data_IF_862639600158
#
_entry.id   IF_862639600158
#
_cell.length_a   1.000
_cell.length_b   1.000
_cell.length_c   1.000
_cell.angle_alpha   90.00
_cell.angle_beta   90.00
_cell.angle_gamma   90.00
#
_symmetry.space_group_name_H-M   'P 1'
#
loop_
_entity.id
_entity.type
_entity.pdbx_description
1 polymer ?
#
# COMPACT_ATOMS: atom_id res chain seq x y z
N UNK A 1 -2.36 -27.65 0.50
CA UNK A 1 -0.83 -26.57 1.07
C UNK A 1 -1.22 -25.19 1.05
N UNK A 2 -1.40 -24.75 2.24
CA UNK A 2 -1.75 -23.14 2.99
C UNK A 2 -0.43 -22.73 2.68
N UNK A 3 -0.22 -21.45 1.67
CA UNK A 3 0.78 -21.11 1.84
C UNK A 3 0.47 -19.55 2.30
N UNK A 4 1.28 -19.61 3.60
CA UNK A 4 0.93 -18.45 4.79
C UNK A 4 2.12 -17.56 3.83
N UNK A 5 1.45 -16.47 2.96
CA UNK A 5 1.66 -15.46 2.50
C UNK A 5 1.84 -14.27 3.91
N UNK A 6 3.64 -14.39 4.48
CA UNK A 6 3.46 -13.57 5.32
C UNK A 6 2.89 -11.80 5.37
N UNK A 7 2.06 -11.57 5.74
CA UNK A 7 1.84 -10.28 5.37
C UNK A 7 2.68 -9.50 6.33
N UNK A 8 2.62 -8.31 5.14
CA UNK A 8 4.11 -7.22 5.55
C UNK A 8 3.43 -6.07 6.44
N UNK A 9 4.13 -5.94 7.74
CA UNK A 9 2.95 -4.82 8.32
C UNK A 9 4.13 -3.67 8.92
N UNK A 10 3.42 -2.74 8.82
CA UNK A 10 4.84 -1.80 9.15
C UNK A 10 4.02 -0.40 10.27
N UNK A 11 4.26 0.13 11.47
CA UNK A 11 3.69 1.09 12.25
C UNK A 11 3.50 2.72 11.50
N UNK A 12 2.46 3.23 12.20
CA UNK A 12 2.15 4.40 11.92
C UNK A 12 3.30 5.25 12.21
N UNK A 13 4.53 4.79 13.39
CA UNK A 13 6.14 6.08 13.21
C UNK A 13 6.52 5.93 11.66
N UNK A 14 6.62 4.54 11.38
CA UNK A 14 7.25 3.80 10.21
C UNK A 14 6.32 4.59 8.92
N UNK A 15 5.59 4.77 8.68
CA UNK A 15 4.48 5.86 7.68
C UNK A 15 4.55 7.23 7.79
N UNK A 16 5.17 7.68 8.87
CA UNK A 16 5.17 8.91 9.10
C UNK A 16 6.88 9.62 8.54
N UNK A 17 7.77 8.66 9.06
CA UNK A 17 9.22 8.77 8.70
C UNK A 17 9.27 8.55 7.43
N UNK A 18 8.76 7.36 6.60
CA UNK A 18 8.91 6.90 4.96
C UNK A 18 8.18 8.84 4.56
N UNK A 19 6.93 9.23 4.80
CA UNK A 19 7.11 10.63 4.32
C UNK A 19 7.85 11.80 4.26
N UNK A 20 8.40 11.65 5.47
CA UNK A 20 9.55 12.57 5.69
C UNK A 20 10.62 12.27 4.89
N UNK A 21 11.15 11.31 4.81
CA UNK A 21 12.19 10.70 3.71
C UNK A 21 11.85 10.93 2.16
N UNK A 22 10.66 10.91 1.89
CA UNK A 22 10.51 10.81 0.30
C UNK A 22 9.75 12.18 -0.20
N UNK A 23 9.29 13.19 0.77
CA UNK A 23 9.22 14.59 0.73
C UNK A 23 9.80 15.39 0.20
N UNK A 24 11.06 15.49 -0.17
CA UNK A 24 12.33 15.99 -0.11
C UNK A 24 12.37 15.49 -1.91
N UNK A 25 11.91 14.19 -2.23
CA UNK A 25 12.27 14.18 -3.38
C UNK A 25 11.38 13.75 -4.63
N UNK A 26 12.30 14.13 -5.69
CA UNK A 26 11.41 14.54 -6.74
C UNK A 26 11.43 12.92 -7.73
N UNK A 27 10.28 12.25 -8.26
CA UNK A 27 9.98 11.50 -9.27
C UNK A 27 10.77 10.90 -9.95
N UNK A 28 11.83 11.00 -10.08
CA UNK A 28 13.14 10.66 -11.12
C UNK A 28 13.72 10.12 -10.08
N UNK A 29 14.23 10.53 -8.88
CA UNK A 29 14.75 10.09 -7.44
C UNK A 29 13.80 9.22 -6.74
N UNK A 30 12.82 9.21 -6.73
CA UNK A 30 11.75 8.16 -6.60
C UNK A 30 12.01 6.54 -7.42
N UNK A 31 12.09 6.85 -8.45
CA UNK A 31 12.24 6.13 -9.27
C UNK A 31 13.59 4.89 -9.02
N UNK A 32 14.71 5.90 -9.28
CA UNK A 32 16.12 5.40 -9.03
C UNK A 32 16.29 5.12 -7.53
N UNK A 33 15.88 5.41 -6.63
CA UNK A 33 16.58 4.73 -5.45
C UNK A 33 16.01 3.73 -4.84
N UNK A 34 14.51 4.07 -5.15
CA UNK A 34 13.31 2.91 -5.02
C UNK A 34 12.97 1.83 -5.47
N UNK A 35 13.32 2.00 -7.12
CA UNK A 35 12.53 0.81 -7.79
C UNK A 35 10.93 1.21 -8.12
N UNK A 36 10.69 2.24 -8.14
CA UNK A 36 9.34 2.79 -8.35
C UNK A 36 9.18 2.75 -9.80
N UNK A 37 8.09 1.82 -9.78
CA UNK A 37 6.95 1.99 -11.67
C UNK A 37 6.98 3.46 -12.04
N UNK A 38 7.10 4.12 -13.04
CA UNK A 38 7.08 5.61 -13.37
C UNK A 38 5.97 6.32 -12.95
N UNK A 39 4.82 5.30 -13.33
CA UNK A 39 3.37 5.94 -13.02
C UNK A 39 2.80 6.28 -12.18
N UNK A 40 3.42 5.35 -10.83
CA UNK A 40 3.71 5.76 -9.69
C UNK A 40 4.13 6.56 -8.61
N UNK A 41 5.35 7.20 -9.35
CA UNK A 41 6.73 8.00 -8.75
C UNK A 41 5.83 9.21 -8.74
N UNK A 42 4.50 9.83 -9.33
CA UNK A 42 4.01 11.34 -8.99
C UNK A 42 2.70 11.56 -8.05
N UNK A 43 2.43 9.52 -7.70
CA UNK A 43 1.22 10.03 -7.02
C UNK A 43 1.81 9.32 -5.27
N UNK A 44 2.85 9.10 -5.48
CA UNK A 44 3.55 8.26 -4.42
C UNK A 44 3.65 9.21 -3.13
N UNK A 45 3.59 10.28 -3.09
CA UNK A 45 3.97 11.03 -2.00
C UNK A 45 2.11 11.85 -1.55
N UNK A 46 1.14 11.84 -2.28
CA UNK A 46 0.09 12.50 -2.25
C UNK A 46 -0.75 10.79 -1.96
N UNK A 47 -0.53 9.52 -2.04
CA UNK A 47 -1.22 8.58 -1.48
C UNK A 47 -0.63 8.71 -0.31
N UNK A 48 0.65 8.26 0.10
CA UNK A 48 1.59 8.50 1.67
C UNK A 48 0.65 9.03 2.46
N UNK A 49 0.71 10.48 1.97
CA UNK A 49 0.19 11.66 2.75
C UNK A 49 -1.36 11.15 3.33
N UNK A 50 -2.45 10.62 1.96
CA UNK A 50 -3.82 10.23 2.80
C UNK A 50 -3.98 8.68 3.63
N UNK A 51 -3.14 8.04 3.27
CA UNK A 51 -3.00 7.49 4.31
C UNK A 51 -2.35 7.50 5.79
N UNK A 52 -1.56 8.23 5.84
CA UNK A 52 -1.61 9.05 6.94
C UNK A 52 -2.32 9.21 7.96
N UNK A 53 -3.38 10.43 7.21
CA UNK A 53 -4.45 10.59 7.53
C UNK A 53 -5.60 9.84 8.36
N UNK A 54 -5.80 8.65 7.11
CA UNK A 54 -6.54 7.92 7.31
C UNK A 54 -6.36 7.60 8.64
N UNK A 55 -4.77 6.40 9.19
CA UNK A 55 -4.31 5.71 9.66
C UNK A 55 -4.51 6.49 11.38
N UNK A 56 -4.54 7.94 11.19
CA UNK A 56 -4.56 8.61 12.40
C UNK A 56 -6.23 8.60 12.81
N UNK A 57 -6.50 9.19 11.81
CA UNK A 57 -7.83 9.04 11.70
C UNK A 57 -8.70 7.71 13.10
N UNK A 58 -8.22 6.68 12.11
CA UNK A 58 -8.46 5.40 13.02
C UNK A 58 -7.82 5.29 14.09
N UNK A 59 -7.04 5.75 14.42
CA UNK A 59 -5.96 5.59 15.99
C UNK A 59 -5.48 4.23 15.47
N UNK A 60 -4.90 3.53 14.29
CA UNK A 60 -4.48 2.78 14.00
C UNK A 60 -3.04 3.04 14.50
N UNK A 61 -2.06 1.60 15.02
CA UNK A 61 -0.88 1.76 15.73
C UNK A 61 -0.01 1.02 14.28
N UNK A 62 -0.98 -0.14 13.67
CA UNK A 62 -0.16 -0.94 13.05
C UNK A 62 -0.83 -1.28 11.45
N UNK A 63 -0.13 -1.02 10.52
CA UNK A 63 -0.56 -1.08 9.13
C UNK A 63 -0.54 -2.39 8.64
N UNK A 64 -1.38 -2.97 8.47
CA UNK A 64 -1.19 -4.42 7.30
C UNK A 64 -1.54 -4.42 5.87
N UNK A 65 -0.34 -5.09 5.03
CA UNK A 65 -0.46 -4.61 3.64
C UNK A 65 -0.89 -6.58 3.25
N UNK A 66 -2.12 -6.54 2.61
CA UNK A 66 -2.46 -7.51 1.96
C UNK A 66 -2.70 -7.43 0.55
N UNK A 67 -2.11 -8.20 -0.07
CA UNK A 67 -1.94 -9.14 -1.35
C UNK A 67 -3.16 -9.07 -2.56
N UNK A 68 -4.43 -9.08 -1.43
CA UNK A 68 -5.56 -9.25 -2.05
C UNK A 68 -6.24 -7.75 -2.74
N UNK A 69 -6.50 -7.70 -3.63
CA UNK A 69 -7.03 -6.45 -4.08
C UNK A 69 -8.40 -6.44 -4.56
N UNK A 70 -9.44 -5.46 -5.26
CA UNK A 70 -10.89 -5.74 -5.96
C UNK A 70 -10.63 -6.88 -6.63
N UNK A 71 -9.71 -6.88 -8.23
CA UNK A 71 -10.03 -8.01 -9.14
C UNK A 71 -9.85 -9.45 -8.27
N UNK A 72 -9.04 -9.90 -7.25
CA UNK A 72 -9.27 -11.05 -6.27
C UNK A 72 -10.78 -11.38 -5.60
N UNK A 73 -11.24 -9.98 -4.89
CA UNK A 73 -13.02 -10.15 -5.19
C UNK A 73 -13.83 -10.70 -5.73
N UNK A 74 -13.79 -9.88 -7.05
CA UNK A 74 -14.50 -10.12 -7.90
C UNK A 74 -14.45 -11.27 -8.75
N UNK A 75 -13.58 -11.94 -8.81
CA UNK A 75 -12.91 -13.41 -9.55
C UNK A 75 -13.76 -14.34 -8.49
N UNK A 76 -13.70 -14.09 -7.36
CA UNK A 76 -14.30 -14.89 -6.29
C UNK A 76 -15.62 -15.13 -6.75
N UNK A 77 -16.16 -13.70 -6.39
CA UNK A 77 -17.76 -13.73 -6.60
C UNK A 77 -17.68 -13.81 -7.53
N UNK A 78 -17.37 -13.97 -9.13
CA UNK A 78 -17.46 -14.73 -10.26
C UNK A 78 -17.54 -15.88 -10.30
N UNK A 79 -16.93 -16.64 -9.63
CA UNK A 79 -16.86 -18.22 -9.44
C UNK A 79 -17.53 -18.54 -8.97
N UNK A 80 -18.31 -17.67 -7.76
CA UNK A 80 -19.22 -18.54 -6.64
C UNK A 80 -20.65 -18.23 -7.16
N UNK A 81 -21.15 -17.24 -8.37
CA UNK A 81 -22.00 -17.56 -9.36
C UNK A 81 -21.93 -18.11 -10.38
N UNK A 82 -20.95 -18.61 -11.15
CA UNK A 82 -20.54 -19.98 -11.95
C UNK A 82 -20.74 -20.93 -11.58
N UNK A 83 -20.79 -21.60 -9.94
CA UNK A 83 -20.81 -22.46 -9.50
C UNK A 83 -21.93 -23.13 -8.80
N UNK A 84 -22.97 -22.06 -8.70
CA UNK A 84 -24.29 -21.78 -8.04
C UNK A 84 -25.12 -22.44 -9.05
#
# INVERSE_FOLDING_TARGET
RKTTHSLKHFSFAQLSDLIRVIRPMSSDELITCFDIEPRRADLLFSAAVILEEVVEWFGAQTIEVTSFALKDGLLSETLDTLLS
#
